data_IF_352702732486
#
_entry.id   IF_352702732486
#
_cell.length_a   1.000
_cell.length_b   1.000
_cell.length_c   1.000
_cell.angle_alpha   90.00
_cell.angle_beta   90.00
_cell.angle_gamma   90.00
#
_symmetry.space_group_name_H-M   'P 1'
#
loop_
_entity.id
_entity.type
_entity.pdbx_description
1 polymer ?
#
# COMPACT_ATOMS: atom_id res chain seq x y z
N UNK A 1 -15.75 29.07 -21.71
CA UNK A 1 -15.87 27.93 -20.57
C UNK A 1 -17.32 27.67 -20.41
N UNK A 2 -18.41 28.39 -20.10
CA UNK A 2 -19.52 28.18 -19.66
C UNK A 2 -19.91 26.95 -20.65
N UNK A 3 -20.17 26.92 -21.81
CA UNK A 3 -21.09 26.41 -22.71
C UNK A 3 -20.08 25.14 -22.98
N UNK A 4 -19.43 24.88 -22.65
CA UNK A 4 -18.49 23.16 -22.54
C UNK A 4 -18.51 22.91 -20.56
N UNK A 5 -19.19 23.32 -20.30
CA UNK A 5 -19.84 23.17 -18.46
C UNK A 5 -20.94 22.00 -18.52
N UNK A 6 -21.49 23.03 -19.38
CA UNK A 6 -22.76 22.69 -19.98
C UNK A 6 -23.48 21.63 -20.99
N UNK A 7 -22.42 21.60 -21.55
CA UNK A 7 -22.12 20.10 -22.45
C UNK A 7 -22.05 18.88 -22.00
N UNK A 8 -20.94 18.86 -21.09
CA UNK A 8 -20.24 18.26 -20.19
C UNK A 8 -21.83 17.69 -19.33
N UNK A 9 -22.35 19.10 -18.27
CA UNK A 9 -23.58 18.36 -17.72
C UNK A 9 -24.85 17.30 -18.29
N UNK A 10 -24.84 18.16 -19.89
CA UNK A 10 -25.76 17.39 -20.12
C UNK A 10 -25.44 15.65 -20.97
N UNK A 11 -24.33 15.93 -21.34
CA UNK A 11 -23.54 14.45 -21.20
C UNK A 11 -23.36 13.75 -20.44
N UNK A 12 -23.43 14.02 -19.31
CA UNK A 12 -23.36 13.04 -18.18
C UNK A 12 -24.55 12.54 -17.85
N UNK A 13 -25.64 13.92 -18.04
CA UNK A 13 -27.01 13.36 -17.24
C UNK A 13 -27.63 12.17 -18.67
N UNK A 14 -27.50 12.51 -19.74
CA UNK A 14 -27.81 11.28 -20.83
C UNK A 14 -27.41 10.01 -20.71
N UNK A 15 -25.68 10.51 -20.16
CA UNK A 15 -25.20 8.53 -20.20
C UNK A 15 -25.98 8.23 -18.67
N UNK A 16 -26.74 8.61 -17.84
CA UNK A 16 -27.03 8.24 -16.56
C UNK A 16 -28.51 7.74 -16.77
N UNK A 17 -29.55 8.70 -17.18
CA UNK A 17 -30.83 8.50 -17.94
C UNK A 17 -31.52 9.90 -18.28
N UNK A 18 -31.88 9.95 -19.31
CA UNK A 18 -32.54 11.65 -20.24
C UNK A 18 -33.38 12.17 -19.46
N UNK A 19 -34.32 11.55 -18.47
CA UNK A 19 -35.08 11.67 -17.58
C UNK A 19 -34.47 13.41 -16.64
N UNK A 20 -33.06 13.20 -16.74
CA UNK A 20 -32.58 14.23 -15.38
C UNK A 20 -32.34 15.55 -16.44
N UNK A 21 -32.79 15.41 -17.64
CA UNK A 21 -32.22 16.89 -18.60
C UNK A 21 -33.80 16.85 -18.65
N UNK A 22 -34.96 16.18 -19.06
CA UNK A 22 -36.66 16.85 -19.08
C UNK A 22 -36.99 15.24 -18.32
N UNK A 23 -38.26 15.24 -17.19
CA UNK A 23 -38.47 14.32 -16.25
C UNK A 23 -39.74 13.66 -17.76
N UNK A 24 -40.09 14.16 -18.75
CA UNK A 24 -41.19 14.03 -19.84
C UNK A 24 -40.83 12.67 -20.73
N UNK A 25 -39.24 12.25 -21.15
CA UNK A 25 -38.31 11.46 -21.64
C UNK A 25 -39.22 10.27 -21.35
N UNK A 26 -39.11 9.00 -22.41
CA UNK A 26 -40.29 7.83 -21.72
C UNK A 26 -38.71 7.21 -20.91
N UNK A 27 -38.97 6.06 -20.25
CA UNK A 27 -38.50 5.17 -19.10
C UNK A 27 -37.63 4.04 -20.28
N UNK A 28 -36.47 4.39 -20.47
CA UNK A 28 -35.95 3.34 -21.37
C UNK A 28 -35.10 1.91 -20.63
N UNK A 29 -35.83 1.00 -20.86
CA UNK A 29 -35.20 -0.94 -20.48
C UNK A 29 -33.73 -0.65 -20.34
N UNK A 30 -32.99 -0.27 -21.34
CA UNK A 30 -31.79 -0.62 -21.05
C UNK A 30 -30.91 1.08 -20.36
N UNK A 31 -31.79 2.09 -19.84
CA UNK A 31 -30.67 2.56 -19.11
C UNK A 31 -29.92 2.09 -18.15
N UNK A 32 -28.91 3.13 -17.30
CA UNK A 32 -28.32 2.21 -16.71
C UNK A 32 -28.97 2.55 -15.01
N UNK A 33 -30.07 2.97 -14.87
CA UNK A 33 -31.01 3.12 -13.99
C UNK A 33 -31.70 1.90 -13.66
N UNK A 34 -32.10 1.19 -14.78
CA UNK A 34 -32.94 -0.60 -15.14
C UNK A 34 -31.94 -1.27 -14.71
N UNK A 35 -30.63 -1.34 -15.71
CA UNK A 35 -29.46 -1.95 -15.52
C UNK A 35 -29.04 -2.35 -14.10
N UNK A 36 -29.04 -1.13 -13.39
CA UNK A 36 -28.82 -1.10 -11.84
C UNK A 36 -29.90 -1.41 -10.86
N UNK A 37 -31.10 -1.76 -11.23
CA UNK A 37 -31.92 -2.00 -10.65
C UNK A 37 -31.77 -3.66 -10.34
N UNK A 38 -31.92 -3.76 -12.05
CA UNK A 38 -31.63 -5.72 -12.33
C UNK A 38 -31.17 -5.86 -11.43
N UNK A 39 -29.26 -5.75 -11.45
CA UNK A 39 -28.16 -6.46 -10.83
C UNK A 39 -28.82 -6.07 -9.12
N UNK A 40 -28.94 -4.79 -8.67
CA UNK A 40 -29.07 -4.67 -7.03
C UNK A 40 -30.31 -6.16 -6.90
N UNK A 41 -31.18 -6.65 -7.43
CA UNK A 41 -32.29 -7.68 -7.46
C UNK A 41 -31.60 -8.78 -7.36
N UNK A 42 -31.00 -9.23 -8.46
CA UNK A 42 -29.93 -10.16 -8.32
C UNK A 42 -29.51 -10.74 -7.12
N UNK A 43 -28.25 -9.70 -6.73
CA UNK A 43 -27.69 -9.72 -5.61
C UNK A 43 -28.49 -9.75 -4.45
N UNK A 44 -30.13 -9.00 -4.16
CA UNK A 44 -30.46 -9.32 -3.38
C UNK A 44 -31.11 -10.42 -3.06
N UNK A 45 -31.53 -11.30 -3.67
CA UNK A 45 -32.02 -13.07 -3.97
C UNK A 45 -30.73 -13.86 -3.52
N UNK A 46 -29.74 -13.07 -4.58
CA UNK A 46 -28.26 -14.39 -4.07
C UNK A 46 -28.32 -14.49 -2.95
N UNK A 47 -27.87 -13.40 -2.40
CA UNK A 47 -27.64 -13.46 -0.60
C UNK A 47 -28.80 -12.93 0.42
N UNK A 48 -29.77 -13.54 0.19
CA UNK A 48 -31.13 -13.44 1.14
C UNK A 48 -31.21 -13.75 2.20
N UNK A 49 -30.66 -14.89 2.16
CA UNK A 49 -30.61 -16.12 3.63
C UNK A 49 -29.45 -15.41 4.13
N UNK A 50 -28.46 -14.51 3.92
CA UNK A 50 -27.17 -14.28 4.86
C UNK A 50 -27.38 -12.70 5.25
N UNK A 51 -29.17 -11.96 4.52
CA UNK A 51 -29.48 -10.54 4.30
C UNK A 51 -28.23 -9.65 4.40
N UNK A 52 -27.40 -9.92 2.86
CA UNK A 52 -26.21 -9.24 2.09
C UNK A 52 -26.50 -7.64 1.72
N UNK A 53 -25.81 -6.83 2.42
CA UNK A 53 -26.10 -5.62 1.63
C UNK A 53 -25.46 -4.78 0.80
N UNK A 54 -25.71 -4.01 0.20
CA UNK A 54 -25.04 -3.23 -1.47
C UNK A 54 -25.23 -1.84 -0.91
N UNK A 55 -24.14 -1.14 -1.57
CA UNK A 55 -24.11 0.35 -1.57
C UNK A 55 -24.39 0.48 -2.70
N UNK A 56 -24.80 1.46 -3.09
CA UNK A 56 -25.24 2.36 -5.07
C UNK A 56 -24.74 3.92 -4.81
N UNK A 57 -23.56 4.08 -5.53
CA UNK A 57 -22.97 5.73 -5.35
C UNK A 57 -23.66 6.46 -6.54
N UNK A 58 -24.25 7.22 -6.66
CA UNK A 58 -23.81 8.61 -7.79
C UNK A 58 -23.56 9.90 -7.14
N UNK A 59 -23.12 10.28 -7.96
CA UNK A 59 -22.95 12.16 -7.40
C UNK A 59 -24.05 13.03 -8.54
N UNK A 60 -24.94 12.06 -9.38
CA UNK A 60 -26.14 12.55 -9.86
C UNK A 60 -26.84 12.25 -9.72
N UNK A 61 -28.31 12.89 -9.90
CA UNK A 61 -29.59 12.15 -9.87
C UNK A 61 -29.90 11.84 -8.24
N UNK A 62 -29.53 12.65 -7.38
CA UNK A 62 -29.41 11.94 -6.30
C UNK A 62 -30.98 12.42 -5.73
N UNK A 63 -31.24 11.90 -4.31
CA UNK A 63 -32.39 11.68 -4.05
C UNK A 63 -32.50 13.69 -3.56
N UNK A 64 -34.32 14.04 -3.95
CA UNK A 64 -34.56 15.47 -3.61
C UNK A 64 -36.28 14.91 -3.41
N UNK A 65 -36.48 15.70 -2.77
CA UNK A 65 -38.17 15.86 -2.13
C UNK A 65 -38.77 16.52 -3.39
N UNK A 66 -39.88 15.53 -3.60
CA UNK A 66 -41.12 16.18 -4.81
C UNK A 66 -40.03 16.81 -5.89
N UNK A 67 -39.26 16.62 -6.54
CA UNK A 67 -38.77 16.21 -7.82
C UNK A 67 -38.25 14.62 -8.10
N UNK A 68 -38.46 14.65 -9.67
CA UNK A 68 -38.17 13.05 -10.10
C UNK A 68 -36.28 13.10 -10.15
N UNK A 69 -35.66 11.98 -9.52
CA UNK A 69 -34.08 12.17 -9.57
C UNK A 69 -34.19 10.36 -9.65
N UNK A 70 -33.02 9.90 -10.41
CA UNK A 70 -32.50 8.44 -10.50
C UNK A 70 -32.37 7.62 -8.98
N UNK A 71 -32.40 8.01 -7.63
CA UNK A 71 -32.45 7.09 -6.72
C UNK A 71 -33.71 6.79 -6.61
N UNK A 72 -34.77 7.95 -6.58
CA UNK A 72 -36.22 7.33 -6.64
C UNK A 72 -36.84 6.54 -7.43
N UNK A 73 -36.46 6.82 -8.52
CA UNK A 73 -36.60 5.95 -9.82
C UNK A 73 -36.21 4.71 -10.06
N UNK A 74 -34.98 4.15 -9.23
CA UNK A 74 -34.44 3.07 -9.34
C UNK A 74 -35.23 2.16 -8.02
N UNK A 75 -35.35 3.06 -6.79
CA UNK A 75 -35.92 2.20 -5.76
C UNK A 75 -37.79 1.98 -5.89
N UNK A 76 -38.48 2.83 -6.82
CA UNK A 76 -39.28 2.46 -7.58
C UNK A 76 -39.54 1.42 -8.34
N UNK A 77 -38.53 0.87 -9.25
CA UNK A 77 -37.98 -0.24 -9.88
C UNK A 77 -38.12 -1.60 -8.97
N UNK A 78 -37.26 -1.32 -8.13
CA UNK A 78 -36.61 -2.48 -6.88
C UNK A 78 -38.11 -2.84 -6.20
N UNK A 79 -39.02 -1.87 -5.79
CA UNK A 79 -40.55 -2.23 -5.24
C UNK A 79 -41.34 -2.76 -6.09
N UNK A 80 -41.57 -2.12 -7.44
CA UNK A 80 -42.70 -2.16 -8.30
C UNK A 80 -42.57 -3.61 -9.06
N UNK A 81 -41.19 -3.54 -9.71
CA UNK A 81 -40.93 -4.75 -10.72
C UNK A 81 -40.23 -5.74 -10.26
N UNK A 82 -39.54 -5.50 -8.92
CA UNK A 82 -38.46 -6.61 -8.27
C UNK A 82 -39.08 -7.03 -6.81
N UNK A 83 -40.12 -6.41 -6.42
CA UNK A 83 -40.55 -6.66 -5.14
C UNK A 83 -40.10 -6.54 -3.55
N UNK A 84 -38.59 -5.76 -3.32
CA UNK A 84 -37.82 -5.64 -2.31
C UNK A 84 -38.81 -4.51 -1.28
N UNK A 85 -38.80 -5.15 -0.36
CA UNK A 85 -39.45 -4.08 0.44
C UNK A 85 -38.78 -2.58 0.72
N UNK A 86 -40.09 -1.67 0.58
CA UNK A 86 -39.61 -0.48 0.61
C UNK A 86 -38.88 0.24 1.85
N UNK A 87 -38.73 -0.45 2.66
CA UNK A 87 -38.42 -0.36 3.89
C UNK A 87 -36.99 -0.73 4.15
N UNK A 88 -36.37 -1.78 3.00
CA UNK A 88 -35.03 -2.19 3.22
C UNK A 88 -34.13 -1.34 2.49
N UNK A 89 -34.64 -0.14 1.62
CA UNK A 89 -33.94 0.28 0.83
C UNK A 89 -34.03 1.80 1.67
N UNK A 90 -32.84 2.84 1.51
CA UNK A 90 -32.95 3.91 1.86
C UNK A 90 -31.88 4.75 1.43
N UNK A 91 -31.63 6.01 1.39
CA UNK A 91 -31.37 7.47 0.72
C UNK A 91 -30.57 7.96 2.27
N UNK A 92 -29.48 8.21 2.07
CA UNK A 92 -28.57 8.67 3.15
C UNK A 92 -28.73 10.04 3.34
N UNK A 93 -29.15 10.70 2.07
CA UNK A 93 -29.67 12.04 1.89
C UNK A 93 -31.15 12.40 2.94
N UNK A 94 -31.82 11.41 3.49
CA UNK A 94 -33.44 11.41 3.99
C UNK A 94 -32.41 11.61 5.76
N UNK A 95 -31.07 10.95 6.13
CA UNK A 95 -30.56 11.42 7.29
C UNK A 95 -30.25 12.85 7.81
N UNK A 96 -31.68 13.42 8.75
CA UNK A 96 -31.45 14.92 8.62
C UNK A 96 -30.50 15.13 10.05
N UNK A 97 -29.61 14.38 10.70
CA UNK A 97 -28.51 14.55 11.74
C UNK A 97 -28.35 13.19 11.25
N UNK A 98 -26.57 12.91 12.71
CA UNK A 98 -25.75 11.97 12.97
C UNK A 98 -26.79 11.00 13.18
N UNK A 99 -27.60 11.15 14.34
CA UNK A 99 -28.15 9.85 15.05
C UNK A 99 -29.09 9.10 13.91
N UNK A 100 -29.76 10.08 13.18
CA UNK A 100 -30.58 8.98 12.34
C UNK A 100 -29.42 8.70 11.03
N UNK A 101 -28.24 8.94 10.93
CA UNK A 101 -27.10 8.27 10.19
C UNK A 101 -26.50 7.20 10.67
N UNK A 102 -26.55 7.01 11.90
CA UNK A 102 -25.69 6.27 12.94
C UNK A 102 -26.80 4.80 13.01
N UNK A 103 -28.44 5.37 12.78
CA UNK A 103 -29.27 4.24 12.52
C UNK A 103 -29.41 3.04 11.58
N UNK A 104 -29.30 4.36 10.41
CA UNK A 104 -29.16 3.53 8.92
C UNK A 104 -28.24 2.52 9.27
N UNK A 105 -26.77 2.83 9.38
CA UNK A 105 -25.38 2.47 9.59
C UNK A 105 -25.74 0.99 10.25
N UNK A 106 -26.18 1.28 11.44
CA UNK A 106 -26.59 -0.11 12.39
C UNK A 106 -27.59 -1.42 11.74
N UNK A 107 -28.55 -0.71 11.13
CA UNK A 107 -29.61 -1.61 10.64
C UNK A 107 -29.22 -2.04 8.91
N UNK A 108 -28.02 -1.15 8.42
CA UNK A 108 -27.16 -2.23 7.52
C UNK A 108 -26.27 -3.18 8.20
N UNK A 109 -25.99 -3.13 9.05
CA UNK A 109 -24.93 -4.02 9.59
C UNK A 109 -25.81 -5.57 10.42
N UNK A 110 -26.97 -5.17 10.67
CA UNK A 110 -27.94 -6.19 11.49
C UNK A 110 -28.63 -6.83 10.01
N UNK A 111 -28.51 -6.33 8.88
CA UNK A 111 -29.04 -6.66 7.63
C UNK A 111 -30.76 -6.57 7.56
N UNK A 112 -31.71 -5.31 8.27
CA UNK A 112 -32.43 -4.45 7.97
C UNK A 112 -32.79 -3.54 7.04
N UNK A 113 -31.90 -3.28 7.03
CA UNK A 113 -31.51 -2.16 5.62
C UNK A 113 -30.61 -2.84 4.25
N UNK A 114 -30.84 -3.15 2.96
CA UNK A 114 -30.32 -4.29 2.29
C UNK A 114 -29.73 -3.48 1.58
N UNK A 115 -30.11 -2.05 0.88
CA UNK A 115 -29.19 -1.30 0.29
C UNK A 115 -29.68 0.18 0.18
N UNK A 116 -28.16 0.47 0.20
CA UNK A 116 -28.26 2.38 0.99
C UNK A 116 -27.69 2.73 -0.31
N UNK A 117 -28.56 3.94 -0.74
CA UNK A 117 -27.75 5.16 -1.79
C UNK A 117 -27.26 5.88 -1.31
N UNK A 118 -26.08 6.57 -1.99
CA UNK A 118 -25.34 8.11 -1.25
C UNK A 118 -24.38 8.72 -2.31
N UNK A 119 -24.04 9.84 -2.39
CA UNK A 119 -22.90 10.40 -3.09
C UNK A 119 -21.94 10.02 -2.02
N UNK A 120 -20.71 10.04 -3.17
CA UNK A 120 -19.24 10.25 -2.73
C UNK A 120 -19.05 10.94 -1.30
N UNK A 121 -19.92 12.44 -1.40
CA UNK A 121 -19.32 13.23 0.33
C UNK A 121 -20.37 12.32 1.12
N UNK A 122 -21.34 11.96 0.65
CA UNK A 122 -22.62 11.59 2.20
C UNK A 122 -22.49 10.35 2.42
N UNK A 123 -22.23 9.25 1.76
CA UNK A 123 -21.78 7.96 1.60
C UNK A 123 -19.91 7.70 1.97
N UNK A 124 -19.36 8.34 1.67
CA UNK A 124 -18.26 7.88 1.16
C UNK A 124 -16.96 7.88 2.14
N UNK A 125 -17.73 8.54 3.25
CA UNK A 125 -16.70 9.31 4.65
C UNK A 125 -17.67 9.04 5.99
N UNK A 126 -16.69 8.51 6.94
CA UNK A 126 -17.26 8.42 8.42
C UNK A 126 -18.10 6.97 8.36
N UNK A 127 -18.69 5.70 7.01
CA UNK A 127 -19.89 5.00 7.46
C UNK A 127 -19.09 3.93 7.35
N UNK A 128 -19.54 3.20 8.31
CA UNK A 128 -18.96 1.91 8.85
C UNK A 128 -20.03 0.68 8.61
N UNK A 129 -20.36 0.44 7.26
CA UNK A 129 -21.75 -0.89 6.96
C UNK A 129 -21.37 -1.72 6.17
N UNK A 130 -19.74 -2.07 6.17
CA UNK A 130 -19.28 -2.98 5.66
C UNK A 130 -19.76 -4.55 5.94
N UNK A 131 -20.47 -5.20 7.38
CA UNK A 131 -20.70 -5.86 7.87
C UNK A 131 -20.83 -6.98 7.21
N UNK A 132 -21.98 -7.11 6.26
CA UNK A 132 -22.53 -7.49 5.25
C UNK A 132 -22.73 -7.44 3.98
N UNK A 133 -21.80 -6.13 3.61
CA UNK A 133 -21.69 -5.85 2.05
C UNK A 133 -21.24 -6.66 1.09
N UNK A 134 -22.16 -6.70 0.36
CA UNK A 134 -21.53 -8.28 -0.76
C UNK A 134 -21.39 -7.79 -2.40
N UNK A 135 -22.00 -6.11 -2.49
CA UNK A 135 -22.11 -5.50 -3.65
C UNK A 135 -21.61 -3.73 -3.23
N UNK A 136 -20.82 -3.21 -4.43
CA UNK A 136 -20.83 -2.08 -4.70
C UNK A 136 -21.35 -1.29 -6.30
N UNK A 137 -22.18 -0.48 -6.35
CA UNK A 137 -22.94 -0.17 -7.51
C UNK A 137 -22.45 1.31 -7.67
N UNK A 138 -21.26 1.81 -8.94
CA UNK A 138 -21.33 2.70 -9.30
C UNK A 138 -21.83 3.48 -10.44
N UNK A 139 -22.91 4.22 -10.40
CA UNK A 139 -24.46 4.73 -11.55
C UNK A 139 -23.50 5.71 -12.12
N UNK A 140 -22.42 6.19 -11.72
CA UNK A 140 -21.33 7.13 -12.08
C UNK A 140 -20.08 7.26 -11.86
N UNK A 141 -19.13 7.32 -12.57
CA UNK A 141 -17.67 7.09 -11.87
C UNK A 141 -16.94 8.43 -11.82
N UNK A 142 -16.44 8.75 -10.39
CA UNK A 142 -16.09 10.14 -9.91
C UNK A 142 -14.72 11.12 -11.23
N UNK A 143 -14.45 11.95 -10.95
CA UNK A 143 -13.44 12.51 -11.62
C UNK A 143 -12.10 12.17 -10.81
N UNK A 144 -11.54 12.00 -9.60
CA UNK A 144 -10.69 11.04 -9.21
C UNK A 144 -10.87 9.65 -8.70
N UNK A 145 -9.21 9.18 -8.88
CA UNK A 145 -9.07 7.88 -8.68
C UNK A 145 -9.25 7.36 -6.95
N UNK A 146 -9.08 8.57 -6.05
CA UNK A 146 -9.14 8.68 -4.89
C UNK A 146 -10.54 8.66 -4.45
N UNK A 147 -10.98 9.48 -4.77
CA UNK A 147 -13.03 9.03 -4.85
C UNK A 147 -13.32 7.89 -5.03
N UNK A 148 -13.08 7.06 -6.28
CA UNK A 148 -13.76 5.71 -6.26
C UNK A 148 -12.98 4.70 -5.30
N UNK A 149 -11.88 5.04 -5.27
CA UNK A 149 -11.06 4.17 -3.93
C UNK A 149 -11.86 4.19 -2.72
N UNK A 150 -11.88 5.59 -2.46
CA UNK A 150 -12.84 5.84 -0.90
C UNK A 150 -14.46 5.05 -0.91
N UNK A 151 -14.81 5.01 -2.51
CA UNK A 151 -16.32 5.02 -2.65
C UNK A 151 -16.17 3.07 -2.25
N UNK A 152 -15.12 2.38 -2.76
CA UNK A 152 -14.97 1.25 -2.70
C UNK A 152 -14.48 0.46 -1.06
N UNK A 153 -13.46 1.55 -0.61
CA UNK A 153 -13.66 0.96 0.80
C UNK A 153 -14.58 1.08 1.78
N UNK A 154 -16.00 1.26 1.64
CA UNK A 154 -16.49 1.56 2.06
C UNK A 154 -17.33 -0.43 2.39
N UNK A 155 -17.33 -0.36 1.21
CA UNK A 155 -17.51 -2.14 1.81
C UNK A 155 -16.02 -2.95 1.72
N UNK A 156 -15.11 -2.83 0.93
CA UNK A 156 -14.14 -3.30 0.75
C UNK A 156 -13.48 -3.60 1.88
N UNK A 157 -13.87 -3.66 2.94
CA UNK A 157 -13.03 -3.06 4.31
C UNK A 157 -12.84 -5.03 5.23
N UNK A 158 -12.00 -4.68 6.43
CA UNK A 158 -12.15 -5.36 7.12
C UNK A 158 -13.36 -5.85 7.95
N UNK A 159 -13.86 -7.00 8.53
CA UNK A 159 -14.95 -7.09 9.59
C UNK A 159 -16.07 -7.39 8.58
N UNK A 160 -15.92 -8.25 6.99
CA UNK A 160 -17.10 -8.40 6.63
C UNK A 160 -17.10 -9.95 6.68
N UNK A 161 -18.31 -10.42 7.39
CA UNK A 161 -18.44 -11.12 8.03
C UNK A 161 -19.12 -12.27 6.38
N UNK A 162 -19.91 -11.59 5.96
CA UNK A 162 -20.54 -12.15 4.99
C UNK A 162 -19.56 -12.56 3.75
N UNK A 163 -18.87 -11.72 3.55
CA UNK A 163 -18.44 -11.52 2.26
C UNK A 163 -17.35 -13.06 2.81
N UNK A 164 -16.63 -13.10 4.05
CA UNK A 164 -15.54 -13.82 4.21
C UNK A 164 -16.24 -15.07 3.98
N UNK A 165 -17.76 -15.37 4.55
CA UNK A 165 -18.02 -16.84 5.05
C UNK A 165 -18.77 -17.42 3.46
N UNK A 166 -19.60 -16.60 2.77
CA UNK A 166 -20.21 -16.81 1.38
C UNK A 166 -19.94 -16.33 0.21
N UNK A 167 -19.11 -15.68 0.06
CA UNK A 167 -18.54 -14.71 -0.96
C UNK A 167 -17.65 -14.81 -1.18
N UNK A 168 -16.14 -16.00 -0.91
CA UNK A 168 -14.78 -16.00 -1.43
C UNK A 168 -14.03 -15.21 -0.33
N UNK A 169 -14.33 -14.43 0.44
CA UNK A 169 -14.19 -13.27 1.13
C UNK A 169 -13.72 -11.84 -0.18
N UNK A 170 -14.82 -12.02 -1.03
CA UNK A 170 -14.61 -10.84 -2.20
C UNK A 170 -16.43 -10.10 -2.34
N UNK A 171 -16.23 -8.89 -2.45
CA UNK A 171 -17.26 -7.69 -2.43
C UNK A 171 -17.22 -7.50 -4.06
N UNK A 172 -18.27 -7.60 -4.58
CA UNK A 172 -18.33 -7.22 -6.38
C UNK A 172 -18.72 -5.87 -6.45
N UNK A 173 -17.63 -5.28 -7.45
CA UNK A 173 -17.56 -3.58 -8.00
C UNK A 173 -18.41 -3.45 -9.33
N UNK A 174 -19.56 -3.17 -9.09
CA UNK A 174 -20.45 -2.95 -10.28
C UNK A 174 -20.50 -1.74 -10.98
N UNK A 175 -19.47 -1.42 -11.75
CA UNK A 175 -19.56 -0.04 -12.87
C UNK A 175 -20.67 0.03 -13.89
N UNK A 176 -21.46 1.13 -14.21
CA UNK A 176 -22.37 0.74 -15.03
C UNK A 176 -22.06 1.85 -16.31
N UNK A 177 -21.56 1.89 -16.90
CA UNK A 177 -21.26 2.65 -17.99
C UNK A 177 -22.03 2.60 -19.69
N UNK A 178 -21.96 3.73 -20.44
CA UNK A 178 -22.68 3.86 -21.89
C UNK A 178 -21.61 3.67 -23.00
N UNK A 179 -21.39 2.69 -23.69
CA UNK A 179 -20.64 2.36 -25.09
C UNK A 179 -20.76 4.19 -25.40
N UNK A 180 -19.31 4.32 -26.04
CA UNK A 180 -18.98 5.67 -26.82
C UNK A 180 -19.70 6.60 -26.27
N UNK A 181 -19.32 6.62 -25.06
CA UNK A 181 -20.38 7.96 -24.08
C UNK A 181 -18.71 9.28 -23.26
N UNK A 182 -19.62 9.83 -22.87
CA UNK A 182 -18.99 10.64 -22.12
C UNK A 182 -17.85 9.88 -21.05
N UNK A 183 -18.70 8.44 -20.57
CA UNK A 183 -18.44 7.55 -19.42
C UNK A 183 -16.70 6.97 -19.97
N UNK A 184 -16.87 6.81 -21.74
CA UNK A 184 -15.67 6.08 -22.21
C UNK A 184 -14.34 7.35 -21.97
N UNK A 185 -14.56 8.48 -21.73
CA UNK A 185 -13.48 9.74 -21.68
C UNK A 185 -13.21 9.41 -20.51
N UNK A 186 -14.12 9.44 -19.22
CA UNK A 186 -14.12 9.58 -17.79
C UNK A 186 -13.66 8.28 -17.46
N UNK A 187 -13.23 7.14 -17.63
CA UNK A 187 -12.32 6.03 -17.29
C UNK A 187 -11.14 5.76 -17.75
N UNK A 188 -11.16 6.85 -19.27
CA UNK A 188 -9.70 6.72 -20.17
C UNK A 188 -8.69 7.95 -18.79
N UNK A 189 -9.59 8.94 -18.44
CA UNK A 189 -8.86 9.91 -17.56
C UNK A 189 -8.86 9.29 -16.50
N UNK A 190 -9.60 8.55 -15.11
CA UNK A 190 -9.21 7.67 -14.57
C UNK A 190 -7.94 7.03 -14.50
N UNK A 191 -8.45 6.14 -15.36
CA UNK A 191 -7.08 5.01 -15.90
C UNK A 191 -5.33 5.64 -16.01
N UNK A 192 -5.58 6.83 -16.92
CA UNK A 192 -4.39 7.82 -17.16
C UNK A 192 -3.66 8.73 -15.26
N UNK A 193 -5.05 9.06 -14.83
CA UNK A 193 -4.64 9.67 -13.43
C UNK A 193 -3.72 8.28 -12.26
N UNK A 194 -4.88 7.19 -12.46
CA UNK A 194 -4.44 6.19 -11.39
C UNK A 194 -2.87 5.58 -12.22
N UNK A 195 -2.68 5.51 -13.16
CA UNK A 195 -1.25 5.08 -13.67
C UNK A 195 0.02 6.01 -13.14
N UNK A 196 -0.32 7.27 -13.50
CA UNK A 196 0.65 8.56 -13.09
C UNK A 196 0.82 8.32 -11.72
N UNK A 197 -0.16 7.95 -10.70
CA UNK A 197 -0.31 7.82 -9.03
C UNK A 197 0.51 6.61 -8.88
N UNK A 198 0.56 5.50 -9.94
CA UNK A 198 1.07 4.49 -9.29
C UNK A 198 2.93 4.36 -9.54
N UNK A 199 2.82 5.17 -10.27
CA UNK A 199 4.13 5.48 -11.18
C UNK A 199 5.38 6.65 -10.27
N UNK A 200 4.64 7.19 -9.53
CA UNK A 200 4.39 8.28 -8.45
C UNK A 200 5.02 7.32 -7.21
N UNK A 201 4.23 6.52 -7.27
CA UNK A 201 4.46 5.91 -5.67
C UNK A 201 5.76 4.56 -5.57
N UNK A 202 5.64 4.20 -7.05
CA UNK A 202 6.77 3.28 -7.27
C UNK A 202 7.92 3.69 -7.55
N UNK A 203 8.44 5.36 -7.62
CA UNK A 203 9.09 5.92 -7.72
C UNK A 203 9.78 5.15 -9.97
N UNK A 204 9.29 4.32 -10.30
CA UNK A 204 9.56 4.26 -11.79
C UNK A 204 9.35 5.09 -12.47
N UNK A 205 9.63 6.62 -12.30
CA UNK A 205 9.55 7.58 -13.36
C UNK A 205 10.74 7.66 -14.60
N UNK A 206 10.71 6.38 -15.38
CA UNK A 206 11.19 6.09 -16.85
C UNK A 206 10.40 6.35 -17.84
N UNK A 207 10.67 7.28 -18.68
CA UNK A 207 9.88 7.69 -20.00
C UNK A 207 8.68 8.81 -19.51
N UNK A 208 8.52 9.87 -20.75
CA UNK A 208 7.43 10.70 -20.28
C UNK A 208 6.07 9.79 -21.20
N UNK A 209 6.18 8.95 -21.51
CA UNK A 209 5.15 7.64 -21.34
C UNK A 209 4.13 7.71 -20.00
N UNK A 210 2.89 7.50 -20.06
CA UNK A 210 2.42 7.13 -18.66
C UNK A 210 1.90 6.00 -19.27
N UNK A 211 2.47 4.77 -18.21
CA UNK A 211 2.72 3.07 -18.54
C UNK A 211 1.57 2.69 -18.12
N UNK A 212 0.90 2.46 -18.66
CA UNK A 212 -0.75 1.33 -18.79
C UNK A 212 -0.41 0.38 -18.20
N UNK A 213 0.50 -0.39 -17.92
CA UNK A 213 1.04 -1.41 -17.09
C UNK A 213 1.03 -1.56 -15.85
N UNK A 214 0.33 -2.69 -14.64
CA UNK A 214 0.44 -3.07 -13.74
C UNK A 214 -0.82 -2.10 -12.56
N UNK A 215 -1.80 -2.47 -13.03
CA UNK A 215 -2.59 -2.58 -11.50
C UNK A 215 -3.00 -3.47 -11.65
N UNK A 216 -2.68 -3.77 -10.58
CA UNK A 216 -3.43 -5.16 -9.11
C UNK A 216 -3.65 -6.42 -9.86
N UNK A 217 -2.51 -7.43 -10.42
CA UNK A 217 -2.82 -8.73 -10.85
C UNK A 217 -4.25 -9.45 -9.76
N UNK A 218 -4.45 -8.94 -8.75
CA UNK A 218 -4.93 -9.97 -8.11
C UNK A 218 -6.86 -9.27 -7.91
N UNK A 219 -7.00 -8.07 -9.19
CA UNK A 219 -7.90 -7.16 -8.74
C UNK A 219 -9.46 -8.10 -9.53
N UNK A 220 -8.75 -8.55 -10.62
CA UNK A 220 -9.51 -8.77 -12.25
C UNK A 220 -9.10 -8.10 -13.11
N UNK A 221 -10.24 -7.70 -14.19
CA UNK A 221 -10.55 -6.71 -15.02
C UNK A 221 -9.81 -5.32 -14.38
N UNK A 222 -8.20 -4.48 -15.27
CA UNK A 222 -8.11 -3.42 -15.48
C UNK A 222 -8.63 -2.42 -16.09
N UNK A 223 -8.40 -1.19 -16.16
CA UNK A 223 -8.94 0.17 -16.97
C UNK A 223 -9.09 0.17 -18.03
N UNK A 224 -7.16 -0.50 -18.47
CA UNK A 224 -7.45 -1.04 -20.11
C UNK A 224 -8.43 -1.70 -21.04
N UNK A 225 -8.84 -2.74 -19.58
CA UNK A 225 -10.00 -3.99 -20.48
C UNK A 225 -10.97 -3.53 -20.27
N UNK A 226 -11.64 -2.86 -19.74
CA UNK A 226 -12.47 -1.82 -19.31
C UNK A 226 -12.50 -1.03 -20.70
N UNK A 227 -11.44 0.06 -20.60
CA UNK A 227 -11.93 0.63 -22.20
C UNK A 227 -12.07 -0.04 -22.94
N UNK A 228 -11.39 -0.87 -23.41
CA UNK A 228 -11.47 -2.12 -24.96
C UNK A 228 -12.78 -2.59 -25.03
N UNK A 229 -13.71 -3.64 -23.68
CA UNK A 229 -14.85 -3.20 -23.62
C UNK A 229 -16.17 -2.67 -24.32
N UNK A 230 -15.67 -1.01 -23.42
CA UNK A 230 -16.56 -0.05 -23.91
C UNK A 230 -16.62 0.38 -25.20
N UNK A 231 -15.27 0.27 -25.99
CA UNK A 231 -15.09 1.09 -27.04
C UNK A 231 -15.65 -0.28 -28.03
N UNK A 232 -15.71 -1.42 -27.60
CA UNK A 232 -16.65 -2.13 -28.75
C UNK A 232 -15.52 -2.73 -29.61
N UNK A 233 -13.84 -2.86 -29.11
CA UNK A 233 -12.45 -2.94 -30.08
C UNK A 233 -11.41 -4.02 -29.16
N UNK A 234 -12.23 -5.33 -29.97
CA UNK A 234 -11.44 -6.58 -29.66
C UNK A 234 -9.79 -6.23 -29.69
N UNK A 235 -8.81 -5.30 -30.32
CA UNK A 235 -7.77 -5.65 -30.27
C UNK A 235 -7.39 -4.43 -29.47
N UNK A 236 -8.09 -3.70 -28.59
CA UNK A 236 -7.51 -2.85 -27.42
C UNK A 236 -7.94 -4.01 -26.20
N UNK A 237 -8.22 -4.89 -26.49
CA UNK A 237 -8.71 -6.48 -25.34
C UNK A 237 -7.10 -6.70 -25.23
N UNK A 238 -6.99 -7.52 -26.32
CA UNK A 238 -5.49 -7.87 -26.87
C UNK A 238 -4.51 -7.10 -26.25
N UNK A 239 -4.32 -6.05 -26.52
CA UNK A 239 -3.35 -5.05 -26.21
C UNK A 239 -3.28 -4.51 -24.78
N UNK A 240 -4.56 -4.81 -24.07
CA UNK A 240 -4.44 -4.44 -22.78
C UNK A 240 -3.78 -5.71 -22.00
N UNK A 241 -3.91 -7.57 -22.63
CA UNK A 241 -3.76 -8.35 -21.99
C UNK A 241 -1.95 -8.30 -22.58
N UNK A 242 -1.64 -7.76 -23.01
CA UNK A 242 -0.07 -8.17 -24.14
C UNK A 242 0.38 -7.11 -22.90
N UNK A 243 0.24 -5.72 -22.83
CA UNK A 243 0.66 -5.06 -21.97
C UNK A 243 0.87 -5.26 -20.43
N UNK A 244 -0.37 -5.73 -19.94
CA UNK A 244 -0.29 -6.60 -18.99
C UNK A 244 1.00 -7.42 -18.24
N UNK A 245 1.29 -8.20 -19.61
CA UNK A 245 2.59 -9.23 -19.80
C UNK A 245 3.63 -8.58 -19.88
N UNK A 246 3.65 -7.60 -20.35
CA UNK A 246 5.09 -6.56 -21.01
C UNK A 246 5.31 -6.21 -19.22
N UNK A 247 4.32 -5.93 -18.56
CA UNK A 247 4.56 -5.22 -17.26
C UNK A 247 5.57 -6.12 -16.29
N UNK A 248 4.46 -7.27 -16.29
CA UNK A 248 5.01 -8.33 -15.63
C UNK A 248 6.37 -8.72 -15.39
N UNK A 249 6.40 -9.09 -16.61
CA UNK A 249 7.77 -9.35 -17.42
C UNK A 249 9.03 -8.35 -17.20
N UNK A 250 8.71 -6.86 -17.08
CA UNK A 250 9.84 -6.07 -17.12
C UNK A 250 9.81 -6.20 -15.43
N UNK A 251 9.06 -6.24 -14.88
CA UNK A 251 8.60 -6.47 -13.08
C UNK A 251 9.65 -7.52 -12.82
N UNK A 252 10.05 -8.64 -13.38
CA UNK A 252 10.48 -9.97 -13.25
C UNK A 252 12.09 -9.51 -13.70
N UNK A 253 12.20 -9.05 -14.97
CA UNK A 253 13.66 -8.31 -15.07
C UNK A 253 14.47 -7.34 -14.23
N UNK A 254 13.45 -6.58 -13.92
CA UNK A 254 14.45 -6.02 -12.70
C UNK A 254 14.66 -5.98 -11.57
N UNK A 255 14.21 -7.27 -11.08
CA UNK A 255 13.87 -8.01 -9.11
C UNK A 255 15.24 -8.72 -9.76
N UNK A 256 15.07 -9.60 -11.25
CA UNK A 256 16.64 -10.08 -11.19
C UNK A 256 17.58 -9.09 -11.31
N UNK A 257 17.95 -8.62 -12.09
CA UNK A 257 18.50 -7.20 -11.56
C UNK A 257 19.44 -6.61 -10.57
N UNK A 258 18.45 -6.87 -9.79
CA UNK A 258 18.56 -6.03 -8.22
C UNK A 258 19.36 -7.47 -7.42
N UNK A 259 18.52 -8.25 -7.78
CA UNK A 259 19.07 -9.39 -6.58
C UNK A 259 20.70 -9.94 -7.30
N UNK A 260 21.17 -9.73 -8.95
CA UNK A 260 22.26 -10.64 -9.47
C UNK A 260 23.36 -9.43 -9.32
N UNK A 261 22.91 -7.65 -9.26
CA UNK A 261 23.62 -6.85 -8.49
C UNK A 261 24.08 -6.91 -6.97
N UNK A 262 23.30 -7.12 -6.12
CA UNK A 262 23.44 -7.66 -4.68
C UNK A 262 24.54 -8.39 -4.61
N UNK A 263 24.14 -9.60 -5.40
CA UNK A 263 24.96 -10.95 -5.33
C UNK A 263 26.27 -10.55 -5.62
N UNK A 264 26.51 -9.70 -6.71
CA UNK A 264 27.73 -9.15 -7.04
C UNK A 264 28.54 -9.22 -5.66
N UNK A 265 27.72 -7.19 -5.12
CA UNK A 265 28.33 -7.06 -4.20
C UNK A 265 28.87 -7.52 -3.10
N UNK A 266 28.21 -9.01 -2.94
CA UNK A 266 28.00 -9.81 -1.46
C UNK A 266 29.42 -10.55 -1.37
N UNK A 267 29.43 -11.15 -3.09
CA UNK A 267 30.75 -11.59 -3.19
C UNK A 267 31.98 -11.06 -2.92
N UNK A 268 32.11 -9.70 -3.63
CA UNK A 268 33.32 -9.18 -3.48
C UNK A 268 33.27 -8.67 -2.03
N UNK A 269 32.25 -8.15 -1.71
CA UNK A 269 32.66 -7.51 0.07
C UNK A 269 33.55 -9.15 0.81
N UNK A 270 32.84 -10.35 0.41
CA UNK A 270 33.28 -11.94 1.09
C UNK A 270 34.51 -11.81 0.36
N UNK A 271 34.91 -11.82 -0.61
CA UNK A 271 36.43 -12.62 -0.79
C UNK A 271 37.30 -11.64 -0.55
N UNK A 272 37.20 -9.73 0.21
CA UNK A 272 37.86 -8.86 0.84
C UNK A 272 37.49 -9.54 2.22
N UNK A 273 36.59 -10.10 2.74
CA UNK A 273 36.52 -10.40 4.22
C UNK A 273 37.42 -11.52 4.21
N UNK A 274 37.46 -12.54 3.58
CA UNK A 274 38.06 -13.82 3.60
C UNK A 274 39.23 -13.59 3.39
N UNK A 275 39.78 -12.25 2.32
CA UNK A 275 41.36 -12.07 2.71
C UNK A 275 41.47 -11.43 4.00
N UNK A 276 41.25 -10.50 4.16
CA UNK A 276 41.76 -9.99 5.54
C UNK A 276 41.69 -10.87 6.65
N UNK A 277 40.65 -12.11 6.65
CA UNK A 277 40.81 -12.71 7.60
C UNK A 277 41.97 -13.78 7.63
N UNK A 278 42.12 -14.50 6.30
CA UNK A 278 43.38 -15.15 5.98
C UNK A 278 44.59 -14.64 6.42
N UNK A 279 45.03 -13.71 6.29
CA UNK A 279 45.88 -12.45 6.60
C UNK A 279 46.15 -12.12 8.52
N UNK A 280 45.00 -11.90 8.93
CA UNK A 280 44.96 -11.90 10.47
C UNK A 280 45.17 -13.26 11.12
N UNK A 281 44.79 -14.65 10.60
CA UNK A 281 45.06 -16.30 10.69
C UNK A 281 46.74 -16.59 10.95
N UNK A 282 47.12 -15.59 9.85
CA UNK A 282 48.76 -16.08 9.84
C UNK A 282 49.38 -15.16 10.21
N UNK A 283 48.99 -14.04 11.01
CA UNK A 283 49.65 -13.02 12.26
C UNK A 283 49.50 -13.20 13.32
N UNK A 284 48.37 -13.96 13.56
CA UNK A 284 47.91 -14.66 15.16
C UNK A 284 48.75 -15.67 15.31
N UNK A 285 48.63 -16.85 14.03
CA UNK A 285 49.71 -17.57 14.49
C UNK A 285 51.37 -17.89 14.93
N UNK A 286 51.64 -16.81 14.18
CA UNK A 286 53.25 -16.02 14.24
C UNK A 286 52.93 -15.46 15.61
N UNK A 287 52.24 -14.80 15.91
CA UNK A 287 51.86 -14.13 17.15
C UNK A 287 52.02 -15.32 18.85
N UNK A 288 51.14 -16.05 17.61
CA UNK A 288 51.03 -17.25 19.05
C UNK A 288 52.64 -18.61 19.00
N UNK A 289 53.06 -18.49 18.18
CA UNK A 289 54.06 -18.85 18.38
C UNK A 289 55.28 -18.30 18.78
N UNK A 290 55.41 -16.69 18.51
CA UNK A 290 56.08 -16.38 19.34
C UNK A 290 56.27 -16.22 20.87
N UNK A 291 54.42 -15.87 21.27
CA UNK A 291 53.58 -16.31 23.08
C UNK A 291 54.35 -17.22 23.45
N UNK A 292 54.51 -18.60 22.73
CA UNK A 292 54.89 -19.97 23.30
C UNK A 292 56.27 -20.22 23.47
N UNK A 293 56.78 -19.10 22.64
CA UNK A 293 58.58 -19.33 22.60
C UNK A 293 58.87 -18.60 24.33
N UNK A 294 58.25 -17.24 24.47
CA UNK A 294 58.77 -16.38 24.95
C UNK A 294 57.55 -16.57 26.81
N UNK A 295 57.10 -17.13 26.39
CA UNK A 295 56.07 -16.94 27.74
C UNK A 295 56.93 -18.17 29.01
N UNK A 296 56.97 -17.69 30.30
CA UNK A 296 57.65 -18.56 31.38
C UNK A 296 56.72 -18.40 31.97
N UNK A 297 56.90 -19.92 32.73
CA UNK A 297 56.46 -20.46 33.81
C UNK A 297 56.81 -20.77 35.11
N UNK A 298 56.21 -20.81 36.44
CA UNK A 298 56.86 -20.82 37.40
C UNK A 298 56.71 -21.99 37.56
N UNK A 299 57.23 -22.85 39.25
CA UNK A 299 57.55 -24.13 39.57
C UNK A 299 55.77 -24.92 39.62
N UNK A 300 54.88 -23.96 39.65
CA UNK A 300 53.75 -24.53 39.85
C UNK A 300 52.63 -24.47 38.30
N UNK A 301 53.30 -23.94 37.56
CA UNK A 301 53.12 -23.58 35.96
C UNK A 301 52.05 -22.52 35.53
N UNK A 302 52.10 -21.72 36.77
CA UNK A 302 51.53 -20.47 36.36
C UNK A 302 52.32 -19.32 35.70
N UNK A 303 51.44 -18.54 34.42
CA UNK A 303 52.39 -17.84 33.71
C UNK A 303 53.37 -16.73 34.68
N UNK A 304 54.71 -16.52 34.20
CA UNK A 304 55.57 -15.38 35.13
C UNK A 304 54.60 -13.73 34.26
N UNK A 305 54.59 -13.17 35.73
CA UNK A 305 54.15 -11.65 34.94
C UNK A 305 55.37 -10.94 34.19
N UNK A 306 55.39 -11.08 32.72
CA UNK A 306 56.62 -10.82 32.10
C UNK A 306 56.02 -8.87 31.33
N UNK A 307 55.54 -8.02 32.03
CA UNK A 307 54.90 -6.81 31.55
C UNK A 307 56.22 -6.05 31.77
N UNK A 308 56.91 -5.46 30.95
CA UNK A 308 57.84 -4.24 31.21
C UNK A 308 57.68 -2.73 30.32
N UNK A 309 57.20 -1.74 31.33
CA UNK A 309 56.87 -0.47 30.95
C UNK A 309 58.62 0.38 31.10
N UNK A 310 58.09 1.31 29.41
CA UNK A 310 60.11 1.62 29.41
C UNK A 310 59.83 2.82 30.15
N UNK A 311 60.91 2.82 30.88
CA UNK A 311 61.57 3.88 31.78
C UNK A 311 60.92 3.29 33.36
N UNK A 312 60.92 2.06 33.62
CA UNK A 312 60.35 1.23 34.87
C UNK A 312 61.10 0.10 34.47
N UNK A 313 62.35 -0.67 36.04
CA UNK A 313 63.26 -1.56 36.61
C UNK A 313 62.07 -2.45 37.16
N UNK A 314 61.24 -1.82 37.53
CA UNK A 314 60.29 -2.99 38.77
C UNK A 314 59.55 -3.62 37.92
N UNK A 315 59.25 -4.63 38.54
CA UNK A 315 58.12 -5.80 37.43
C UNK A 315 56.83 -6.28 38.73
N UNK A 316 57.65 -5.55 39.78
CA UNK A 316 56.01 -6.08 40.70
C UNK A 316 54.62 -4.91 40.13
N UNK A 317 53.68 -5.86 41.13
CA UNK A 317 52.59 -4.90 40.71
C UNK A 317 51.90 -3.69 40.57
N UNK A 318 52.30 -3.28 41.65
CA UNK A 318 52.29 -2.32 42.44
C UNK A 318 52.98 -1.58 41.76
N UNK A 319 54.63 -1.17 41.36
CA UNK A 319 55.23 -0.10 40.60
C UNK A 319 54.86 -0.03 39.10
N UNK A 320 54.06 -1.26 38.92
CA UNK A 320 53.68 -1.27 37.51
C UNK A 320 52.55 -0.80 37.01
N UNK A 321 51.61 -0.38 38.09
CA UNK A 321 50.27 -0.45 38.22
C UNK A 321 50.08 1.49 38.28
N UNK A 322 50.90 1.92 38.88
CA UNK A 322 51.44 3.40 39.68
C UNK A 322 51.85 3.92 38.39
N UNK A 323 53.31 3.37 37.49
CA UNK A 323 53.98 3.85 36.47
C UNK A 323 52.54 3.89 35.34
N UNK A 324 51.67 2.70 34.88
CA UNK A 324 50.43 2.65 34.00
C UNK A 324 49.63 4.09 34.71
N UNK A 325 49.04 4.18 35.56
CA UNK A 325 48.66 5.60 36.20
C UNK A 325 49.30 6.84 35.46
N UNK A 326 50.30 6.88 35.68
CA UNK A 326 51.16 8.16 34.98
C UNK A 326 51.06 8.13 33.97
N UNK A 327 51.57 7.05 33.27
CA UNK A 327 51.40 7.40 31.63
C UNK A 327 49.73 8.04 31.22
N UNK A 328 48.83 6.87 31.90
CA UNK A 328 47.29 7.68 31.39
C UNK A 328 47.07 9.19 31.92
N UNK A 329 47.78 9.47 33.02
CA UNK A 329 47.86 10.62 33.22
C UNK A 329 48.29 11.99 32.35
N UNK A 330 49.60 11.34 31.99
CA UNK A 330 49.98 12.11 30.65
C UNK A 330 50.28 11.98 29.52
N UNK A 331 49.54 11.40 28.81
CA UNK A 331 49.34 10.78 27.45
C UNK A 331 48.48 11.72 26.64
N UNK A 332 49.48 11.97 25.76
CA UNK A 332 48.52 12.60 24.80
C UNK A 332 48.59 12.16 23.08
N UNK A 333 47.91 11.24 23.14
CA UNK A 333 48.29 10.79 21.87
C UNK A 333 47.86 10.86 20.04
N UNK A 334 46.83 12.22 20.30
CA UNK A 334 46.25 12.72 18.74
C UNK A 334 45.28 11.80 18.10
N UNK A 335 45.18 10.19 19.11
CA UNK A 335 44.45 9.09 18.01
C UNK A 335 45.46 8.20 17.68
N UNK A 336 46.56 8.59 17.54
CA UNK A 336 47.82 7.41 17.21
C UNK A 336 48.57 6.70 18.86
N UNK A 337 48.32 5.23 18.04
CA UNK A 337 49.20 4.43 18.88
C UNK A 337 50.72 4.64 19.49
N UNK A 338 50.52 5.05 20.60
CA UNK A 338 52.02 4.95 21.21
C UNK A 338 52.21 3.70 22.25
N UNK A 339 53.67 3.49 22.01
CA UNK A 339 54.40 2.42 22.67
C UNK A 339 54.79 3.00 23.85
N UNK A 340 54.52 2.06 25.00
CA UNK A 340 54.66 2.14 26.36
C UNK A 340 55.77 1.08 27.42
N UNK A 341 55.51 -0.13 26.83
CA UNK A 341 56.28 -1.10 26.98
C UNK A 341 55.72 -2.76 26.34
N UNK A 342 56.16 -3.25 26.62
CA UNK A 342 56.45 -4.85 26.41
C UNK A 342 55.77 -5.42 26.68
N UNK A 343 54.96 -6.94 26.34
CA UNK A 343 54.44 -8.23 26.78
C UNK A 343 55.14 -9.72 26.47
N UNK A 344 56.23 -10.00 26.78
CA UNK A 344 56.48 -11.15 25.89
C UNK A 344 57.00 -10.78 24.68
N UNK A 345 57.71 -9.98 24.59
CA UNK A 345 58.12 -9.11 23.48
C UNK A 345 56.97 -8.64 22.43
N UNK A 346 56.00 -8.52 22.63
CA UNK A 346 54.80 -8.18 21.72
C UNK A 346 54.81 -6.48 22.62
N UNK A 347 54.74 -5.32 21.75
CA UNK A 347 54.46 -4.20 21.81
C UNK A 347 53.07 -3.77 22.79
N UNK A 348 53.39 -3.14 23.88
CA UNK A 348 51.98 -2.66 24.99
C UNK A 348 51.86 -1.09 24.15
N UNK A 349 50.83 -0.78 23.57
CA UNK A 349 50.52 0.34 23.14
C UNK A 349 49.27 0.93 23.94
N UNK A 350 49.32 2.32 23.92
CA UNK A 350 47.97 3.34 24.06
C UNK A 350 48.04 4.20 23.68
N UNK A 351 46.50 4.39 23.32
CA UNK A 351 45.97 5.44 22.54
C UNK A 351 44.85 6.13 22.91
N UNK A 352 44.96 7.61 22.94
CA UNK A 352 44.05 8.38 23.56
C UNK A 352 43.15 9.50 22.15
N UNK A 353 42.23 9.00 22.47
CA UNK A 353 41.74 10.08 21.46
C UNK A 353 41.02 11.47 22.18
N UNK A 354 41.01 11.53 23.59
CA UNK A 354 40.97 13.27 24.24
C UNK A 354 42.23 13.00 25.37
N UNK A 355 42.95 14.20 25.70
CA UNK A 355 43.86 14.33 27.25
C UNK A 355 42.82 13.69 28.21
N UNK A 356 43.22 12.62 28.74
CA UNK A 356 42.61 12.06 29.99
C UNK A 356 42.67 13.08 31.55
N UNK A 357 43.53 14.58 30.83
CA UNK A 357 43.31 15.19 32.06
C UNK A 357 41.67 16.02 32.17
N UNK A 358 40.78 15.90 31.93
CA UNK A 358 39.75 16.72 31.87
C UNK A 358 38.64 15.63 31.95
N UNK A 359 38.67 14.36 32.50
CA UNK A 359 37.22 13.89 32.71
C UNK A 359 37.64 12.29 33.17
N UNK A 360 37.75 12.39 34.88
CA UNK A 360 37.36 11.34 35.35
C UNK A 360 36.82 12.40 36.64
#
# INVERSE_FOLDING_TARGET
KAKMLIATDYARKMALDMRLIDPNYDDHTDNKASHCARMIAEYYRKYDAQKGTQFVFSDLGTFQPGQWNVYSEIKRKLVEDYGIPSSEIRFIQECKNEKARKAVIDAMNEGKVRVIFGSTSMLGTGVNAQKRAVAVHHLDTPWRPSDLAQRDGRAVRKGNEIAKMFAGNKVDVIIYAVEKSLDSYKFNLLHCKQTFISQLKSGAMGARTIDEGAMDEKSGMNFSEYMAILSGNTDLLDKARLEKKVAALESERKSFHKAKSGSAWKLEEYTKTLAHNNDCIVKMSADYETFLARAQTDKEGNKLNAVRLDGLEATDHKSLGTRLQEIAKNATTGGEYLRIGELYGFPILVKTESSLKEGV
#
